data_IF_483363125236
#
_entry.id   IF_483363125236
#
_cell.length_a   1.000
_cell.length_b   1.000
_cell.length_c   1.000
_cell.angle_alpha   90.00
_cell.angle_beta   90.00
_cell.angle_gamma   90.00
#
_symmetry.space_group_name_H-M   'P 1'
#
loop_
_entity.id
_entity.type
_entity.pdbx_description
1 polymer ?
#
# COMPACT_ATOMS: atom_id res chain seq x y z
N UNK A 1 -31.48 -23.36 5.27
CA UNK A 1 -30.77 -23.14 3.93
C UNK A 1 -29.61 -22.06 4.31
N UNK A 2 -28.64 -22.85 3.82
CA UNK A 2 -27.30 -21.82 4.28
C UNK A 2 -27.10 -20.90 2.44
N UNK A 3 -27.06 -19.86 2.88
CA UNK A 3 -26.82 -18.86 0.85
C UNK A 3 -25.19 -19.37 1.21
N UNK A 4 -24.77 -19.82 0.45
CA UNK A 4 -23.14 -19.96 -0.09
C UNK A 4 -23.56 -18.29 -1.00
N UNK A 5 -22.95 -17.49 -0.73
CA UNK A 5 -22.77 -16.38 -1.72
C UNK A 5 -21.59 -16.25 -2.68
N UNK A 6 -21.47 -17.16 -3.64
CA UNK A 6 -20.86 -17.40 -4.70
C UNK A 6 -20.51 -15.88 -5.59
N UNK A 7 -19.82 -15.10 -5.72
CA UNK A 7 -19.32 -13.92 -6.05
C UNK A 7 -19.25 -14.62 -7.34
N UNK A 8 -20.09 -13.91 -8.62
CA UNK A 8 -19.98 -14.44 -9.79
C UNK A 8 -18.71 -13.42 -10.68
N UNK A 9 -18.10 -14.36 -11.18
CA UNK A 9 -16.70 -14.15 -11.88
C UNK A 9 -17.23 -12.73 -13.09
N UNK A 10 -18.68 -12.25 -13.17
CA UNK A 10 -18.87 -11.31 -13.93
C UNK A 10 -18.62 -9.46 -12.65
N UNK A 11 -18.58 -10.13 -11.52
CA UNK A 11 -18.23 -8.95 -10.74
C UNK A 11 -16.05 -8.59 -10.60
N UNK A 12 -16.08 -9.28 -10.87
CA UNK A 12 -14.57 -9.36 -10.86
C UNK A 12 -14.27 -8.64 -11.99
N UNK A 13 -14.53 -9.07 -13.21
CA UNK A 13 -14.62 -8.13 -14.43
C UNK A 13 -15.14 -6.76 -14.63
N UNK A 14 -16.15 -6.67 -13.91
CA UNK A 14 -16.43 -5.04 -13.90
C UNK A 14 -15.66 -4.29 -12.73
N UNK A 15 -15.07 -4.99 -11.94
CA UNK A 15 -14.38 -4.53 -11.04
C UNK A 15 -12.76 -4.12 -11.66
N UNK A 16 -12.23 -4.97 -12.77
CA UNK A 16 -11.03 -4.36 -13.37
C UNK A 16 -11.31 -3.75 -14.53
N UNK A 17 -12.33 -3.44 -14.83
CA UNK A 17 -12.97 -2.47 -16.16
C UNK A 17 -13.33 -1.07 -15.35
N UNK A 18 -13.49 -0.92 -14.53
CA UNK A 18 -13.99 0.41 -13.47
C UNK A 18 -13.29 1.83 -14.05
N UNK A 19 -13.87 2.71 -13.61
CA UNK A 19 -13.17 4.22 -14.13
C UNK A 19 -12.35 4.53 -12.90
N UNK A 20 -12.94 4.13 -11.60
CA UNK A 20 -11.94 4.04 -10.47
C UNK A 20 -10.78 3.74 -10.71
N UNK A 21 -10.73 2.23 -10.81
CA UNK A 21 -9.50 1.32 -11.03
C UNK A 21 -8.40 1.97 -12.22
N UNK A 22 -8.91 1.93 -13.26
CA UNK A 22 -8.35 3.14 -14.55
C UNK A 22 -7.31 4.19 -13.71
N UNK A 23 -8.21 5.22 -12.85
CA UNK A 23 -7.94 6.27 -12.64
C UNK A 23 -6.88 6.21 -11.39
N UNK A 24 -7.29 5.04 -10.50
CA UNK A 24 -5.86 4.35 -9.35
C UNK A 24 -4.68 3.72 -10.17
N UNK A 25 -4.79 3.37 -11.14
CA UNK A 25 -4.00 2.98 -12.03
C UNK A 25 -2.92 4.18 -12.88
N UNK A 26 -3.72 4.95 -13.31
CA UNK A 26 -3.26 6.25 -13.71
C UNK A 26 -2.44 7.02 -12.41
N UNK A 27 -3.07 7.14 -11.76
CA UNK A 27 -2.18 7.75 -10.73
C UNK A 27 -1.01 7.35 -10.12
N UNK A 28 -1.02 5.79 -10.03
CA UNK A 28 0.63 4.76 -9.62
C UNK A 28 1.45 4.96 -10.69
N UNK A 29 0.55 5.15 -12.32
CA UNK A 29 2.01 5.82 -13.37
C UNK A 29 3.08 6.55 -13.10
N UNK A 30 1.77 7.49 -12.83
CA UNK A 30 2.13 9.24 -12.78
C UNK A 30 3.25 9.27 -11.55
N UNK A 31 2.84 8.29 -10.20
CA UNK A 31 3.82 8.84 -9.17
C UNK A 31 5.17 7.55 -9.55
N UNK A 32 4.93 6.85 -10.50
CA UNK A 32 6.49 6.21 -10.60
C UNK A 32 7.29 6.75 -11.67
N UNK A 33 6.91 7.68 -12.62
CA UNK A 33 6.81 8.73 -13.15
C UNK A 33 7.66 9.93 -12.41
N UNK A 34 7.41 10.04 -10.93
CA UNK A 34 8.10 11.32 -10.24
C UNK A 34 7.35 12.44 -10.74
N UNK A 35 6.16 12.63 -11.25
CA UNK A 35 5.62 13.58 -11.29
C UNK A 35 4.68 14.07 -10.52
N UNK A 36 4.77 14.38 -9.20
CA UNK A 36 3.90 14.41 -8.17
C UNK A 36 3.01 15.50 -7.84
N UNK A 37 2.71 16.72 -8.81
CA UNK A 37 2.73 17.77 -8.85
C UNK A 37 1.21 17.18 -9.59
N UNK A 38 1.19 15.98 -10.53
CA UNK A 38 0.22 15.82 -11.76
C UNK A 38 -0.52 14.50 -10.85
N UNK A 39 0.00 13.95 -10.05
CA UNK A 39 0.11 12.99 -8.90
C UNK A 39 -1.39 13.61 -7.94
N UNK A 40 -0.81 14.98 -7.37
CA UNK A 40 -1.70 15.22 -6.43
C UNK A 40 -2.89 15.86 -7.18
N UNK A 41 -2.44 16.10 -8.64
CA UNK A 41 -4.00 16.56 -9.14
C UNK A 41 -4.90 15.36 -9.39
N UNK A 42 -4.31 14.19 -9.88
CA UNK A 42 -5.63 13.24 -9.76
C UNK A 42 -5.88 12.78 -8.73
N UNK A 43 -5.28 12.39 -7.47
CA UNK A 43 -5.61 12.01 -6.27
C UNK A 43 -6.68 13.08 -5.74
N UNK A 44 -6.77 14.35 -6.11
CA UNK A 44 -7.80 15.26 -5.32
C UNK A 44 -8.64 14.79 -6.40
N UNK A 45 -8.82 14.82 -7.68
CA UNK A 45 -9.59 14.36 -8.79
C UNK A 45 -10.57 13.51 -8.32
N UNK A 46 -9.78 11.94 -8.07
CA UNK A 46 -10.72 10.49 -7.34
C UNK A 46 -10.82 11.15 -6.10
N UNK A 47 -10.41 12.10 -5.21
CA UNK A 47 -10.87 12.18 -4.05
C UNK A 47 -12.70 13.08 -3.92
N UNK A 48 -12.59 14.13 -5.38
CA UNK A 48 -13.73 15.00 -5.25
C UNK A 48 -14.96 13.71 -6.50
N UNK A 49 -14.32 13.06 -7.32
CA UNK A 49 -14.92 11.95 -7.77
C UNK A 49 -15.99 10.99 -6.58
N UNK A 50 -15.13 10.43 -5.61
CA UNK A 50 -15.40 9.62 -4.72
C UNK A 50 -16.22 10.40 -4.10
N UNK A 51 -16.79 11.67 -3.96
CA UNK A 51 -17.86 12.42 -3.12
C UNK A 51 -18.94 12.28 -3.58
N UNK A 52 -19.15 12.44 -5.12
CA UNK A 52 -20.08 12.38 -5.81
C UNK A 52 -21.24 11.32 -6.68
N UNK A 53 -20.33 10.56 -6.93
CA UNK A 53 -20.69 9.27 -7.09
C UNK A 53 -21.35 8.80 -5.39
N UNK A 54 -22.50 8.52 -5.92
CA UNK A 54 -22.98 7.52 -4.58
C UNK A 54 -23.18 6.09 -4.76
N UNK A 55 -22.34 5.58 -5.94
CA UNK A 55 -21.92 4.46 -6.02
C UNK A 55 -20.74 3.30 -4.54
N UNK A 56 -21.36 2.40 -3.91
CA UNK A 56 -20.56 1.73 -3.04
C UNK A 56 -19.03 1.58 -3.61
N UNK A 57 -18.25 2.75 -3.05
CA UNK A 57 -17.02 2.62 -3.04
C UNK A 57 -15.99 1.53 -2.22
N UNK A 58 -15.47 0.70 -2.95
CA UNK A 58 -14.74 -0.95 -2.30
C UNK A 58 -14.05 -0.57 -1.93
N UNK A 59 -13.64 -1.37 -0.39
CA UNK A 59 -12.80 -1.29 0.65
C UNK A 59 -11.10 -1.39 0.11
N UNK A 60 -11.02 -2.06 -1.21
CA UNK A 60 -9.90 -2.22 -2.02
C UNK A 60 -9.31 -1.12 -2.49
N UNK A 61 -10.21 -0.18 -2.73
CA UNK A 61 -9.86 0.94 -3.68
C UNK A 61 -9.43 1.82 -2.67
N UNK A 62 -9.92 2.18 -1.48
CA UNK A 62 -9.73 2.46 -0.26
C UNK A 62 -8.37 2.20 -0.11
N UNK A 63 -8.51 1.05 0.02
CA UNK A 63 -6.76 0.97 0.44
C UNK A 63 -5.86 1.33 -0.38
N UNK A 64 -5.76 0.91 -1.87
CA UNK A 64 -5.10 1.03 -2.69
C UNK A 64 -4.76 2.59 -2.94
N UNK A 65 -6.25 3.87 -3.07
CA UNK A 65 -5.72 5.39 -2.70
C UNK A 65 -4.93 5.74 -1.50
N UNK A 66 -4.83 5.31 -0.33
CA UNK A 66 -4.05 5.40 0.82
C UNK A 66 -2.46 5.36 0.94
N UNK A 67 -2.38 4.14 0.30
CA UNK A 67 -1.09 3.28 -0.60
C UNK A 67 -0.67 4.26 -1.17
N UNK A 68 -1.27 4.59 -2.62
CA UNK A 68 -0.90 5.70 -3.63
C UNK A 68 -0.66 6.94 -2.98
N UNK A 69 -0.82 7.42 -1.95
CA UNK A 69 -0.87 8.69 -1.41
C UNK A 69 0.34 8.73 -0.40
N UNK A 70 0.57 7.43 0.26
CA UNK A 70 1.56 7.64 0.87
C UNK A 70 3.06 7.62 -0.17
N UNK A 71 3.06 6.57 -1.40
CA UNK A 71 4.32 6.60 -2.34
C UNK A 71 4.38 7.87 -2.41
N UNK A 72 3.36 8.92 -3.00
CA UNK A 72 3.60 9.75 -3.35
C UNK A 72 4.24 11.26 -2.54
N UNK A 73 3.75 11.22 -1.06
CA UNK A 73 4.12 11.73 0.14
C UNK A 73 5.96 11.30 0.44
N UNK A 74 6.20 9.64 0.42
CA UNK A 74 7.54 9.35 -0.19
C UNK A 74 8.16 10.46 -0.80
N UNK A 75 7.91 10.37 -2.66
CA UNK A 75 8.65 11.34 -3.22
C UNK A 75 8.81 12.87 -3.15
N UNK A 76 7.53 13.09 -2.23
CA UNK A 76 7.67 14.76 -1.99
C UNK A 76 8.40 14.62 -0.43
N UNK A 77 9.12 13.82 0.17
CA UNK A 77 9.70 13.34 1.13
C UNK A 77 9.28 14.23 2.18
N UNK A 78 7.92 14.18 2.32
CA UNK A 78 6.78 14.15 3.46
C UNK A 78 6.60 13.15 4.01
N UNK A 79 7.28 12.24 5.16
CA UNK A 79 7.47 11.35 5.44
C UNK A 79 6.15 11.32 7.00
N UNK A 80 5.90 11.97 7.48
CA UNK A 80 5.07 12.86 8.32
C UNK A 80 3.22 12.00 8.05
N UNK A 81 3.63 12.41 6.53
CA UNK A 81 2.45 12.55 6.16
C UNK A 81 2.34 11.22 5.41
N UNK A 82 3.64 10.64 4.64
CA UNK A 82 3.34 9.20 4.06
C UNK A 82 2.82 7.86 5.29
N UNK A 83 3.45 8.58 6.51
CA UNK A 83 3.31 7.50 7.78
C UNK A 83 1.72 7.43 8.15
N UNK A 84 1.15 8.45 7.84
CA UNK A 84 -0.24 8.85 8.06
C UNK A 84 -0.75 7.75 7.37
N UNK A 85 -0.94 7.91 5.70
CA UNK A 85 -1.82 7.09 4.72
C UNK A 85 -1.07 5.91 4.51
N UNK A 86 0.12 5.73 5.38
CA UNK A 86 0.54 4.01 4.79
C UNK A 86 -0.36 3.43 6.07
N UNK A 87 -0.65 4.00 7.53
CA UNK A 87 -1.23 3.16 8.28
C UNK A 87 -2.61 3.08 8.34
N UNK A 88 -3.26 3.77 7.13
CA UNK A 88 -4.46 3.78 7.18
C UNK A 88 -4.67 2.69 6.17
N UNK A 89 -3.69 2.79 5.34
CA UNK A 89 -3.91 1.27 3.64
C UNK A 89 -3.95 0.35 4.80
N UNK A 90 -3.04 -0.11 5.64
CA UNK A 90 -2.60 -1.40 6.10
C UNK A 90 -3.85 -1.58 7.39
N UNK A 91 -4.62 -0.36 8.04
CA UNK A 91 -6.01 -1.29 8.92
C UNK A 91 -7.00 -1.20 7.77
N UNK A 92 -7.28 -1.16 6.84
CA UNK A 92 -8.04 -1.44 5.74
C UNK A 92 -8.14 -2.91 5.01
N UNK A 93 -6.57 -2.94 5.16
CA UNK A 93 -6.42 -4.70 4.73
C UNK A 93 -6.56 -5.49 5.33
N UNK A 94 -7.41 -6.46 5.02
CA UNK A 94 -7.74 -8.21 5.80
C UNK A 94 -6.42 -8.94 5.05
N UNK A 95 -5.80 -8.32 6.07
CA UNK A 95 -3.92 -9.37 6.24
C UNK A 95 -4.60 -10.95 5.55
N UNK A 96 -3.64 -11.29 4.56
CA UNK A 96 -3.79 -12.54 4.44
C UNK A 96 -4.92 -13.63 3.72
N UNK A 97 -6.22 -12.61 3.61
CA UNK A 97 -7.06 -13.51 3.18
C UNK A 97 -7.42 -14.27 1.93
N UNK A 98 -6.23 -13.83 1.26
CA UNK A 98 -5.72 -14.71 -0.09
C UNK A 98 -4.20 -14.10 -0.85
N UNK A 99 -3.94 -14.87 -1.78
CA UNK A 99 -2.55 -14.47 -2.31
C UNK A 99 -2.34 -12.80 -2.68
N UNK A 100 -3.50 -12.54 -3.05
CA UNK A 100 -3.70 -11.05 -3.66
C UNK A 100 -3.10 -10.16 -2.18
N UNK A 101 -3.85 -10.43 -0.89
CA UNK A 101 -3.85 -9.71 -0.09
C UNK A 101 -2.04 -9.64 0.84
N UNK A 102 -1.70 -10.96 0.68
CA UNK A 102 -0.30 -11.31 0.90
C UNK A 102 0.57 -9.78 0.67
N UNK A 103 0.56 -9.72 -1.36
CA UNK A 103 1.04 -9.32 -1.93
C UNK A 103 0.94 -7.61 -1.29
N UNK A 104 -0.32 -7.33 -1.23
CA UNK A 104 -0.29 -5.29 -1.20
C UNK A 104 0.21 -5.31 0.55
N UNK A 105 -0.24 -6.43 1.35
CA UNK A 105 0.45 -6.11 2.93
C UNK A 105 1.90 -6.61 2.73
N UNK A 106 2.36 -6.90 1.83
CA UNK A 106 4.05 -7.06 1.60
C UNK A 106 4.56 -6.09 1.01
N UNK A 107 3.75 -5.23 0.54
CA UNK A 107 4.08 -3.96 -0.14
C UNK A 107 3.72 -2.64 0.45
N UNK A 108 2.67 -2.82 1.48
CA UNK A 108 2.61 -1.81 2.11
C UNK A 108 3.47 -1.49 3.60
N UNK A 109 3.96 -3.10 4.12
CA UNK A 109 4.84 -3.08 4.97
C UNK A 109 6.34 -3.13 4.56
N UNK A 110 6.41 -3.24 3.51
CA UNK A 110 7.95 -2.91 3.11
C UNK A 110 7.99 -1.40 2.81
N UNK A 111 6.67 -0.56 2.45
CA UNK A 111 6.76 0.87 2.78
C UNK A 111 6.81 1.37 3.68
N UNK A 112 6.36 1.05 4.54
CA UNK A 112 6.23 1.18 5.97
C UNK A 112 7.82 1.41 6.68
N UNK A 113 8.43 0.35 6.55
CA UNK A 113 9.29 0.50 7.45
C UNK A 113 10.48 1.18 6.75
N UNK A 114 10.43 1.23 5.51
CA UNK A 114 10.90 2.27 4.43
C UNK A 114 11.24 3.54 4.77
N UNK A 115 9.88 4.25 5.43
CA UNK A 115 9.18 5.39 5.93
C UNK A 115 9.76 5.45 7.58
N UNK A 116 9.79 3.93 8.15
CA UNK A 116 10.32 4.08 9.59
C UNK A 116 11.57 4.09 9.67
N UNK A 117 12.07 3.80 9.13
CA UNK A 117 13.40 3.74 9.11
C UNK A 117 13.84 5.58 8.55
N UNK A 118 13.80 6.24 7.81
CA UNK A 118 13.73 7.53 7.87
C UNK A 118 13.42 8.31 8.66
N UNK A 119 12.70 8.73 9.62
CA UNK A 119 11.90 8.78 10.45
C UNK A 119 12.97 8.24 11.87
N UNK A 120 13.55 7.69 11.84
CA UNK A 120 14.46 7.44 12.77
C UNK A 120 13.85 6.66 13.65
N UNK A 121 12.50 5.34 13.25
CA UNK A 121 11.94 4.49 13.98
C UNK A 121 12.60 3.04 13.98
N UNK A 122 13.91 2.82 14.50
CA UNK A 122 14.19 1.65 13.91
C UNK A 122 13.73 0.24 14.35
N UNK A 123 13.53 0.57 15.40
CA UNK A 123 12.56 -0.72 16.12
C UNK A 123 11.29 -1.45 15.68
N UNK A 124 10.48 -0.22 15.43
CA UNK A 124 9.79 -0.44 14.37
C UNK A 124 9.64 -1.08 13.21
N UNK A 125 10.86 0.15 12.68
CA UNK A 125 11.27 -0.43 11.05
C UNK A 125 11.42 -1.48 11.02
N UNK A 126 12.44 -2.57 11.79
CA UNK A 126 12.80 -4.10 12.10
C UNK A 126 11.38 -4.71 12.03
N UNK A 127 10.40 -4.77 12.97
CA UNK A 127 9.33 -5.40 12.44
C UNK A 127 8.09 -5.48 11.53
N UNK A 128 8.56 -4.11 10.86
CA UNK A 128 7.61 -4.00 10.06
C UNK A 128 8.52 -4.96 8.41
N UNK A 129 9.63 -4.72 8.67
CA UNK A 129 10.49 -5.75 7.69
C UNK A 129 10.87 -7.53 8.24
N UNK A 130 10.41 -8.16 9.09
CA UNK A 130 10.17 -8.95 9.55
C UNK A 130 8.82 -9.16 8.94
N UNK A 131 7.86 -8.79 9.21
CA UNK A 131 6.59 -8.96 8.45
C UNK A 131 6.76 -9.33 6.91
N UNK A 132 7.32 -8.52 6.22
CA UNK A 132 7.66 -8.66 5.04
C UNK A 132 8.47 -10.25 4.75
N UNK A 133 9.30 -10.57 5.91
CA UNK A 133 10.28 -11.73 5.68
C UNK A 133 9.19 -12.93 5.24
N UNK A 134 8.38 -13.03 6.48
CA UNK A 134 7.34 -13.64 6.66
C UNK A 134 6.09 -13.85 6.13
N UNK A 135 5.85 -12.89 4.81
CA UNK A 135 4.90 -12.66 3.59
C UNK A 135 5.03 -13.69 2.70
N UNK A 136 4.29 -14.82 2.95
CA UNK A 136 4.36 -16.01 1.91
C UNK A 136 4.56 -15.42 0.13
N UNK A 137 4.05 -14.00 0.17
CA UNK A 137 4.52 -13.27 -1.08
C UNK A 137 5.59 -13.05 -1.34
N UNK A 138 6.54 -12.67 -0.16
CA UNK A 138 8.00 -12.42 -0.03
C UNK A 138 8.84 -13.23 -1.45
N UNK A 139 9.61 -12.68 -2.56
CA UNK A 139 10.28 -13.45 -3.19
C UNK A 139 11.42 -13.27 -3.09
N UNK A 140 12.34 -13.96 -3.12
CA UNK A 140 13.72 -14.56 -2.70
C UNK A 140 14.81 -13.43 -2.32
N UNK A 141 14.72 -12.16 -3.25
CA UNK A 141 15.97 -11.37 -3.70
C UNK A 141 15.34 -9.99 -1.95
N UNK A 142 13.69 -10.01 -2.22
CA UNK A 142 13.49 -9.02 -1.27
C UNK A 142 13.58 -9.25 0.08
N UNK A 143 13.11 -11.08 0.42
CA UNK A 143 13.69 -11.45 2.05
C UNK A 143 15.18 -11.42 2.45
N UNK A 144 16.11 -11.37 1.00
CA UNK A 144 17.81 -11.13 1.28
C UNK A 144 17.59 -9.80 1.82
N UNK A 145 17.08 -8.24 1.07
CA UNK A 145 17.18 -7.84 1.44
C UNK A 145 17.10 -6.81 2.59
N UNK A 146 15.46 -7.31 3.26
CA UNK A 146 15.25 -7.23 4.61
C UNK A 146 16.12 -7.81 5.85
N UNK A 147 16.64 -8.86 4.98
CA UNK A 147 17.54 -9.88 6.26
C UNK A 147 19.03 -8.80 6.43
N UNK A 148 19.45 -8.58 5.61
CA UNK A 148 20.36 -7.35 5.91
C UNK A 148 20.17 -6.07 5.96
N UNK A 149 19.06 -5.82 6.26
CA UNK A 149 18.78 -4.01 6.80
C UNK A 149 18.19 -4.32 7.85
N UNK A 150 17.87 -5.37 8.71
CA UNK A 150 17.30 -5.53 9.92
C UNK A 150 19.03 -5.66 10.63
N UNK A 151 19.93 -6.73 10.19
CA UNK A 151 21.25 -6.83 10.79
C UNK A 151 22.11 -5.91 10.73
N UNK A 152 21.94 -4.85 9.82
CA UNK A 152 22.17 -3.53 10.21
C UNK A 152 21.65 -2.57 11.01
N UNK A 153 20.35 -2.49 11.35
CA UNK A 153 19.74 -2.01 11.84
C UNK A 153 20.09 -2.38 13.63
N UNK A 154 19.45 -3.41 13.87
CA UNK A 154 20.21 -4.50 15.19
C UNK A 154 21.56 -3.54 15.55
N UNK A 155 22.79 -3.47 14.94
CA UNK A 155 23.77 -2.91 15.03
C UNK A 155 23.97 -1.85 15.63
N UNK A 156 23.03 -0.75 14.69
CA UNK A 156 22.81 0.72 14.79
C UNK A 156 22.07 0.59 15.99
N UNK A 157 21.17 0.21 16.78
CA UNK A 157 21.11 0.21 17.97
C UNK A 157 21.50 -0.38 19.20
N UNK A 158 22.09 -1.16 19.05
CA UNK A 158 23.45 -1.95 19.65
C UNK A 158 24.66 -0.98 20.31
N UNK A 159 25.12 0.27 19.23
CA UNK A 159 26.27 0.89 19.08
C UNK A 159 26.03 2.31 20.16
#
# INVERSE_FOLDING_TARGET
MKATGEFRNEDVLFFENSFNRRLLQKIEQVITAEDTVKANTLIQAYESYKNMDLSDVWADEEELLHYLKAKNFVKEQNYLQAFTEINKAIASNKKFDNELAAIYATDHYNLKGQIELILGNYNDAIKSFEFVQESPACCCELKAEMESMILELERLIEA
#
